data_IF_757073918265
#
_entry.id   IF_757073918265
#
_cell.length_a   1.000
_cell.length_b   1.000
_cell.length_c   1.000
_cell.angle_alpha   90.00
_cell.angle_beta   90.00
_cell.angle_gamma   90.00
#
_symmetry.space_group_name_H-M   'P 1'
#
loop_
_entity.id
_entity.type
_entity.pdbx_description
1 polymer ?
#
# COMPACT_ATOMS: atom_id res chain seq x y z
N UNK A 1 -35.41 41.61 67.46
CA UNK A 1 -34.59 40.46 67.26
C UNK A 1 -34.18 40.33 65.13
N UNK A 2 -33.10 39.95 65.66
CA UNK A 2 -32.02 40.48 64.44
C UNK A 2 -31.78 38.80 64.16
N UNK A 3 -32.48 38.08 63.03
CA UNK A 3 -31.79 36.86 62.19
C UNK A 3 -30.94 37.11 61.30
N UNK A 4 -29.65 36.20 61.87
CA UNK A 4 -28.76 36.25 60.98
C UNK A 4 -28.95 34.58 60.18
N UNK A 5 -29.02 34.75 58.71
CA UNK A 5 -28.71 33.80 57.93
C UNK A 5 -26.79 33.88 57.76
N UNK A 6 -26.61 32.64 57.70
CA UNK A 6 -25.50 32.31 57.39
C UNK A 6 -25.70 31.10 56.17
N UNK A 7 -25.29 31.78 54.75
CA UNK A 7 -25.19 31.41 53.78
C UNK A 7 -23.85 30.63 53.63
N UNK A 8 -23.87 28.98 53.69
CA UNK A 8 -22.64 28.09 53.40
C UNK A 8 -22.27 27.98 51.87
N UNK A 9 -20.79 28.51 52.12
CA UNK A 9 -20.29 28.78 50.85
C UNK A 9 -20.17 27.27 50.71
N UNK A 10 -20.30 26.60 49.25
CA UNK A 10 -19.99 24.98 48.73
C UNK A 10 -19.19 25.36 48.58
N UNK A 11 -17.97 24.86 48.91
CA UNK A 11 -16.34 24.81 48.37
C UNK A 11 -16.68 23.17 46.90
N UNK A 12 -16.96 24.16 46.03
CA UNK A 12 -16.69 22.48 44.83
C UNK A 12 -15.13 21.72 45.29
N UNK A 13 -15.41 20.59 45.42
CA UNK A 13 -14.21 20.06 44.96
C UNK A 13 -13.22 20.02 43.86
N UNK A 14 -12.20 20.18 43.78
CA UNK A 14 -11.26 20.32 42.99
C UNK A 14 -11.25 19.21 41.96
N UNK A 15 -11.60 19.72 41.09
CA UNK A 15 -11.93 18.88 39.44
C UNK A 15 -10.27 17.66 39.06
N UNK A 16 -10.43 16.72 39.85
CA UNK A 16 -8.88 15.88 39.11
C UNK A 16 -8.17 16.18 38.34
N UNK A 17 -7.21 16.50 38.34
CA UNK A 17 -6.67 16.85 36.75
C UNK A 17 -5.98 15.44 36.25
N UNK A 18 -6.62 15.38 35.00
CA UNK A 18 -6.32 14.32 34.31
C UNK A 18 -5.04 14.05 33.92
N UNK A 19 -4.10 13.01 34.63
CA UNK A 19 -3.62 12.63 34.28
C UNK A 19 -2.81 12.45 32.69
N UNK A 20 -2.26 13.64 32.09
CA UNK A 20 -1.85 12.99 30.68
C UNK A 20 -1.39 11.48 30.84
N UNK A 21 -1.50 10.69 30.12
CA UNK A 21 -1.14 9.62 30.07
C UNK A 21 0.25 9.59 29.32
N UNK A 22 1.74 9.33 29.76
CA UNK A 22 2.45 9.59 28.81
C UNK A 22 2.37 8.39 27.95
N UNK A 23 2.18 8.50 26.62
CA UNK A 23 2.30 7.23 25.87
C UNK A 23 4.11 6.73 25.97
N UNK A 24 4.02 5.45 26.41
CA UNK A 24 5.60 4.59 26.82
C UNK A 24 5.71 4.08 24.96
N UNK A 25 7.37 4.11 24.94
CA UNK A 25 7.52 3.40 23.46
C UNK A 25 7.40 2.08 23.60
N UNK A 26 6.88 1.14 23.31
CA UNK A 26 6.98 -0.26 22.78
C UNK A 26 8.24 -0.91 22.26
N UNK A 27 8.76 -1.82 22.79
CA UNK A 27 9.90 -2.45 21.74
C UNK A 27 11.08 -1.60 21.87
N UNK A 28 11.51 -2.22 21.07
CA UNK A 28 12.71 -1.48 19.85
C UNK A 28 12.86 -0.65 18.69
N UNK A 29 12.66 0.79 18.40
CA UNK A 29 12.67 0.64 17.26
C UNK A 29 12.79 0.16 16.01
N UNK A 30 12.46 -0.24 14.90
CA UNK A 30 13.00 -1.17 13.89
C UNK A 30 13.93 -0.66 13.09
N UNK A 31 15.61 -0.54 13.30
CA UNK A 31 16.26 -0.31 12.26
C UNK A 31 16.27 -0.54 11.18
N UNK A 32 16.26 -1.49 10.55
CA UNK A 32 15.54 -1.58 8.87
C UNK A 32 14.84 -1.49 8.68
N UNK A 33 14.36 -0.52 8.64
CA UNK A 33 13.03 0.52 7.51
C UNK A 33 13.98 0.22 6.40
N UNK A 34 13.46 -0.26 5.09
CA UNK A 34 14.04 -0.38 3.88
C UNK A 34 14.15 1.27 3.08
N UNK A 35 14.88 1.20 2.74
CA UNK A 35 15.08 2.68 1.81
C UNK A 35 13.34 2.67 0.51
N UNK A 36 13.23 3.62 0.62
CA UNK A 36 11.61 3.71 0.27
C UNK A 36 11.77 3.67 -1.85
N UNK A 37 13.24 3.16 -2.55
CA UNK A 37 12.66 2.64 -3.24
C UNK A 37 12.67 0.85 -3.32
N UNK A 38 13.69 0.21 -2.33
CA UNK A 38 14.05 -0.85 -2.14
C UNK A 38 12.49 -1.59 -1.46
N UNK A 39 11.53 -1.06 -1.53
CA UNK A 39 10.41 -1.68 -0.96
C UNK A 39 9.52 -2.79 -2.07
N UNK A 40 9.00 -3.64 -1.39
CA UNK A 40 8.43 -4.77 -1.83
C UNK A 40 6.92 -5.00 -0.45
N UNK A 41 5.75 -4.37 -1.30
CA UNK A 41 4.56 -4.22 -0.50
C UNK A 41 3.86 -5.22 -0.46
N UNK A 42 3.20 -6.11 0.96
CA UNK A 42 2.40 -7.19 1.02
C UNK A 42 1.11 -6.97 1.54
N UNK A 43 0.01 -6.15 0.94
CA UNK A 43 -1.11 -6.16 1.75
C UNK A 43 -1.83 -6.74 2.22
N UNK A 44 -2.29 -6.82 3.44
CA UNK A 44 -3.29 -7.94 4.18
C UNK A 44 -4.39 -7.30 3.96
N UNK A 45 -5.64 -8.20 3.98
CA UNK A 45 -6.85 -8.10 4.29
C UNK A 45 -6.89 -9.14 5.43
N UNK A 46 -7.34 -8.67 6.58
CA UNK A 46 -6.83 -9.55 7.71
C UNK A 46 -8.39 -10.68 8.23
N UNK A 47 -9.88 -9.92 7.67
CA UNK A 47 -10.61 -10.73 7.40
C UNK A 47 -10.91 -11.70 6.29
N UNK A 48 -9.92 -11.92 5.29
CA UNK A 48 -9.95 -13.22 4.34
C UNK A 48 -8.56 -13.44 4.75
N UNK A 49 -7.57 -13.38 4.81
CA UNK A 49 -6.30 -13.89 5.09
C UNK A 49 -6.76 -15.23 5.56
N UNK A 50 -6.78 -15.53 6.57
CA UNK A 50 -6.88 -16.82 7.55
C UNK A 50 -8.50 -17.30 7.63
N UNK A 51 -8.82 -18.56 8.16
CA UNK A 51 -9.75 -19.54 8.38
C UNK A 51 -10.40 -18.56 9.44
N UNK A 52 -9.71 -18.08 10.37
CA UNK A 52 -9.53 -17.28 11.85
C UNK A 52 -10.34 -15.76 11.53
N UNK A 53 -9.54 -15.51 10.39
CA UNK A 53 -9.56 -13.74 10.04
C UNK A 53 -9.56 -12.61 11.09
N UNK A 54 -8.18 -13.04 11.61
CA UNK A 54 -7.29 -12.32 12.98
C UNK A 54 -6.17 -11.94 12.54
N UNK A 55 -5.57 -11.28 13.54
CA UNK A 55 -4.40 -10.92 13.43
C UNK A 55 -2.99 -12.42 13.92
N UNK A 56 -3.36 -12.89 14.58
CA UNK A 56 -2.83 -14.46 14.73
C UNK A 56 -2.44 -15.30 13.27
N UNK A 57 -3.63 -15.45 12.45
CA UNK A 57 -3.59 -15.85 11.62
C UNK A 57 -2.67 -15.42 10.26
N UNK A 58 -2.19 -13.92 10.70
CA UNK A 58 -1.97 -13.17 9.62
C UNK A 58 -0.09 -13.48 10.60
N UNK A 59 0.14 -13.89 11.97
CA UNK A 59 1.39 -13.84 12.43
C UNK A 59 1.78 -15.17 11.91
N UNK A 60 0.85 -16.28 11.97
CA UNK A 60 1.53 -17.60 11.70
C UNK A 60 2.09 -17.91 10.13
N UNK A 61 1.46 -16.85 9.21
CA UNK A 61 2.13 -16.88 7.92
C UNK A 61 3.16 -16.31 7.86
N UNK A 62 3.91 -15.20 8.69
CA UNK A 62 5.27 -14.16 8.42
C UNK A 62 6.10 -14.91 7.74
N UNK A 63 6.43 -16.36 7.84
CA UNK A 63 7.51 -16.84 6.79
C UNK A 63 7.08 -17.25 5.78
N UNK A 64 5.96 -17.41 5.13
CA UNK A 64 5.70 -17.51 3.99
C UNK A 64 5.48 -15.94 3.28
N UNK A 65 4.79 -14.79 4.02
CA UNK A 65 5.41 -13.69 3.40
C UNK A 65 6.19 -13.19 2.98
N UNK A 66 7.31 -13.52 3.90
CA UNK A 66 9.43 -12.83 3.90
C UNK A 66 9.65 -14.01 3.03
N UNK A 67 9.27 -15.23 2.68
CA UNK A 67 10.03 -15.96 1.37
C UNK A 67 9.31 -15.76 0.20
N UNK A 68 8.29 -14.50 0.25
CA UNK A 68 7.70 -14.41 -1.13
C UNK A 68 8.77 -13.20 -1.63
N UNK A 69 9.42 -12.97 -0.50
CA UNK A 69 10.51 -11.60 -0.72
C UNK A 69 9.93 -10.32 -0.10
N UNK A 70 8.40 -9.74 -0.01
CA UNK A 70 8.08 -8.67 0.73
C UNK A 70 8.99 -8.33 1.68
N UNK A 71 9.00 -6.61 1.93
CA UNK A 71 9.59 -6.48 3.40
C UNK A 71 8.80 -5.16 4.01
N UNK A 72 7.63 -4.90 3.37
CA UNK A 72 6.45 -4.28 3.66
C UNK A 72 5.55 -5.03 4.20
N UNK A 73 4.78 -4.52 5.37
CA UNK A 73 3.69 -5.72 5.70
C UNK A 73 2.69 -4.51 5.74
N UNK A 74 1.70 -4.12 5.07
CA UNK A 74 0.48 -3.40 5.14
C UNK A 74 -0.82 -4.09 5.39
N UNK A 75 -1.07 -3.82 6.50
CA UNK A 75 -2.32 -4.05 7.24
C UNK A 75 -3.61 -3.13 6.94
N UNK A 76 -4.52 -3.89 6.08
CA UNK A 76 -5.81 -2.96 6.40
C UNK A 76 -6.44 -2.76 7.58
N UNK A 77 -7.31 -2.05 7.75
CA UNK A 77 -7.42 -0.65 9.06
C UNK A 77 -8.48 -2.53 10.36
N UNK A 78 -7.25 -2.15 11.57
CA UNK A 78 -7.26 -2.67 12.88
C UNK A 78 -8.65 -2.16 13.45
N UNK A 79 -9.06 -1.40 13.43
CA UNK A 79 -9.54 -0.76 14.33
C UNK A 79 -11.42 -1.01 14.60
N UNK A 80 -11.82 -0.77 15.65
CA UNK A 80 -13.29 -0.90 15.78
C UNK A 80 -14.62 -0.36 14.79
N UNK A 81 -15.27 -1.21 14.54
CA UNK A 81 -16.14 -0.99 13.19
C UNK A 81 -17.15 -0.13 13.82
N UNK A 82 -18.30 1.06 13.33
CA UNK A 82 -18.95 1.38 13.33
C UNK A 82 -19.97 0.83 13.12
N UNK A 83 -21.28 1.51 14.03
CA UNK A 83 -22.90 0.19 14.17
C UNK A 83 -23.38 0.74 13.30
N UNK A 84 -23.61 2.48 13.58
CA UNK A 84 -24.32 3.00 13.29
C UNK A 84 -24.49 3.47 11.84
N UNK A 85 -25.42 3.13 10.92
CA UNK A 85 -25.52 3.21 9.32
C UNK A 85 -24.88 2.49 9.04
N UNK A 86 -23.75 1.57 9.55
CA UNK A 86 -22.78 0.80 9.24
C UNK A 86 -23.14 -0.43 8.20
N UNK A 87 -21.87 -0.21 6.99
CA UNK A 87 -22.35 -1.55 6.04
C UNK A 87 -21.11 -2.60 6.70
N UNK A 88 -20.52 -2.17 7.63
CA UNK A 88 -19.50 -3.83 8.23
C UNK A 88 -18.30 -3.16 7.33
N UNK A 89 -17.86 -2.29 7.29
CA UNK A 89 -16.64 -1.89 6.37
C UNK A 89 -15.86 -1.64 7.22
N UNK A 90 -14.45 -2.04 7.23
CA UNK A 90 -13.28 -1.79 7.95
C UNK A 90 -12.83 -0.46 8.36
N UNK A 91 -12.94 0.62 6.91
CA UNK A 91 -12.66 1.80 6.93
C UNK A 91 -13.70 2.69 7.95
N UNK A 92 -15.04 2.23 8.00
CA UNK A 92 -15.76 3.10 8.91
C UNK A 92 -15.83 3.08 10.96
N UNK A 93 -14.60 3.85 10.92
CA UNK A 93 -13.91 3.67 12.08
C UNK A 93 -14.69 4.25 13.49
N UNK A 94 -14.92 3.26 14.54
CA UNK A 94 -15.68 3.91 15.72
C UNK A 94 -14.82 4.30 16.74
N UNK A 95 -13.51 4.05 17.05
CA UNK A 95 -12.23 4.03 17.37
C UNK A 95 -11.29 4.44 17.19
N UNK A 96 -10.18 5.09 16.95
CA UNK A 96 -8.81 5.52 16.27
C UNK A 96 -7.81 4.37 17.67
N UNK A 97 -8.17 4.39 18.68
CA UNK A 97 -6.95 4.05 19.94
C UNK A 97 -7.19 2.47 20.17
N UNK A 98 -8.24 1.87 19.77
CA UNK A 98 -8.13 0.28 19.95
C UNK A 98 -7.97 -0.76 18.73
N UNK A 99 -7.09 -1.95 19.16
CA UNK A 99 -7.57 -3.21 18.29
C UNK A 99 -8.80 -3.69 17.92
N UNK A 100 -9.48 -3.55 17.08
CA UNK A 100 -11.04 -4.32 17.24
C UNK A 100 -10.94 -5.92 17.53
N UNK A 101 -12.23 -6.18 18.66
CA UNK A 101 -12.28 -7.45 19.49
C UNK A 101 -12.36 -8.93 18.17
N UNK A 102 -12.92 -8.28 16.74
CA UNK A 102 -12.50 -9.25 15.98
C UNK A 102 -11.30 -9.80 15.41
N UNK A 103 -10.40 -9.32 15.83
CA UNK A 103 -9.05 -9.30 15.19
C UNK A 103 -7.72 -9.44 16.38
N UNK A 104 -8.28 -9.35 17.50
CA UNK A 104 -7.52 -9.74 18.48
C UNK A 104 -7.05 -8.57 19.49
N UNK A 105 -6.21 -7.99 20.06
CA UNK A 105 -5.64 -7.56 21.44
C UNK A 105 -4.30 -6.61 20.68
N UNK A 106 -4.22 -5.36 21.84
CA UNK A 106 -2.83 -4.77 21.50
C UNK A 106 -1.63 -5.86 21.28
N UNK A 107 -1.52 -7.15 22.47
CA UNK A 107 -0.54 -7.73 22.67
C UNK A 107 -0.38 -8.52 20.84
N UNK A 108 -1.38 -9.37 20.55
CA UNK A 108 -1.61 -9.77 19.37
C UNK A 108 -1.19 -8.96 18.23
N UNK A 109 -1.07 -7.67 18.03
CA UNK A 109 -1.11 -6.66 16.78
C UNK A 109 0.98 -6.77 17.10
N UNK A 110 1.24 -6.45 18.39
CA UNK A 110 2.48 -6.29 19.03
C UNK A 110 3.15 -7.63 18.46
N UNK A 111 2.72 -8.86 19.36
CA UNK A 111 3.69 -9.86 18.26
C UNK A 111 3.68 -10.10 16.81
N UNK A 112 2.58 -10.06 16.28
CA UNK A 112 3.12 -9.65 14.78
C UNK A 112 3.89 -8.79 14.07
N UNK A 113 4.13 -7.91 14.94
CA UNK A 113 4.88 -6.67 14.52
C UNK A 113 6.75 -7.18 14.75
N UNK A 114 6.65 -7.36 16.49
CA UNK A 114 7.52 -8.11 16.63
C UNK A 114 8.41 -9.31 15.47
N UNK A 115 7.07 -10.29 14.91
CA UNK A 115 7.43 -11.16 14.42
C UNK A 115 7.85 -10.82 12.93
N UNK A 116 7.29 -9.69 12.44
CA UNK A 116 7.55 -9.15 11.04
C UNK A 116 9.32 -8.32 11.28
N UNK A 117 9.41 -7.65 12.28
CA UNK A 117 10.69 -7.37 12.79
C UNK A 117 11.91 -8.07 12.54
N UNK A 118 11.28 -9.29 13.49
CA UNK A 118 12.63 -10.10 12.95
C UNK A 118 12.97 -11.31 12.25
N UNK A 119 12.17 -11.08 11.25
CA UNK A 119 12.22 -11.30 9.89
C UNK A 119 12.13 -10.23 8.75
N UNK A 120 12.92 -9.09 9.00
CA UNK A 120 13.81 -7.81 8.67
C UNK A 120 12.33 -7.35 7.26
N UNK A 121 11.09 -7.43 8.31
CA UNK A 121 9.98 -6.83 7.30
C UNK A 121 9.30 -5.48 8.16
N UNK A 122 9.18 -4.38 7.74
CA UNK A 122 8.76 -2.91 8.52
C UNK A 122 6.50 -3.46 8.28
N UNK A 123 6.29 -2.85 9.38
CA UNK A 123 4.69 -2.81 9.61
C UNK A 123 4.20 -1.60 9.07
N UNK A 124 3.08 -1.07 8.43
CA UNK A 124 2.30 0.04 7.85
C UNK A 124 1.03 -0.58 8.64
N UNK A 125 -0.02 0.63 9.12
CA UNK A 125 -1.48 0.01 9.14
C UNK A 125 -1.90 0.92 8.37
N UNK A 126 -3.24 0.45 7.96
CA UNK A 126 -4.01 1.60 7.08
C UNK A 126 -4.80 3.09 7.97
N UNK A 127 -5.14 4.14 7.79
CA UNK A 127 -4.84 5.53 7.97
C UNK A 127 -6.55 6.04 7.82
N UNK A 128 -7.55 5.77 8.57
CA UNK A 128 -8.52 6.76 7.65
C UNK A 128 -9.06 8.15 8.33
N UNK A 129 -8.23 9.12 7.37
CA UNK A 129 -8.25 10.30 8.57
C UNK A 129 -9.68 11.28 7.67
N UNK A 130 -10.41 11.03 7.01
CA UNK A 130 -11.04 11.78 6.38
C UNK A 130 -12.38 11.70 6.87
N UNK A 131 -12.68 10.56 7.92
CA UNK A 131 -14.24 10.32 8.04
C UNK A 131 -14.01 9.09 9.16
N UNK A 132 -15.28 9.37 10.03
CA UNK A 132 -15.53 8.40 10.95
C UNK A 132 -16.65 7.26 10.57
N UNK A 133 -17.21 6.35 11.84
CA UNK A 133 -18.44 6.24 12.04
C UNK A 133 -19.45 7.54 12.73
N UNK A 134 -20.84 7.71 12.23
CA UNK A 134 -22.07 7.84 12.81
C UNK A 134 -21.62 7.71 14.41
N UNK A 135 -21.28 6.68 14.95
CA UNK A 135 -21.08 6.76 16.50
C UNK A 135 -19.49 6.63 16.90
N UNK A 136 -18.78 6.68 16.49
CA UNK A 136 -17.43 7.30 16.81
C UNK A 136 -17.37 8.10 18.21
N UNK A 137 -16.40 7.43 18.88
CA UNK A 137 -16.10 8.07 20.40
C UNK A 137 -16.07 9.68 20.13
N UNK A 138 -15.70 10.03 18.90
CA UNK A 138 -15.41 11.57 18.75
C UNK A 138 -16.55 12.46 18.44
N UNK A 139 -17.63 11.58 18.61
CA UNK A 139 -19.20 12.06 17.94
C UNK A 139 -19.38 13.73 18.92
N UNK A 140 -18.93 13.11 20.59
CA UNK A 140 -19.62 14.39 21.32
C UNK A 140 -19.00 16.06 21.22
N UNK A 141 -17.53 15.60 20.08
CA UNK A 141 -17.40 17.23 19.92
C UNK A 141 -17.92 17.70 18.44
N UNK A 142 -19.07 17.76 18.94
CA UNK A 142 -20.33 18.27 17.69
C UNK A 142 -19.35 19.31 16.52
N UNK A 143 -18.12 20.53 16.57
CA UNK A 143 -17.33 21.05 16.10
C UNK A 143 -16.67 20.79 15.34
N UNK A 144 -16.10 19.12 15.21
CA UNK A 144 -14.95 18.48 14.85
C UNK A 144 -15.30 17.70 13.25
N UNK A 145 -16.90 17.74 13.21
CA UNK A 145 -17.56 17.13 11.90
C UNK A 145 -18.00 18.08 11.31
N UNK A 146 -18.39 18.33 9.72
CA UNK A 146 -19.25 18.96 8.56
C UNK A 146 -20.23 18.73 8.89
N UNK A 147 -21.13 20.30 8.88
CA UNK A 147 -23.00 19.57 9.22
C UNK A 147 -23.42 20.78 8.18
N UNK A 148 -24.64 19.78 7.52
CA UNK A 148 -25.36 20.67 6.70
C UNK A 148 -25.87 22.15 7.63
N UNK A 149 -27.08 22.60 6.44
CA UNK A 149 -27.62 23.94 7.64
C UNK A 149 -28.61 23.67 8.48
N UNK A 150 -28.93 22.52 8.60
CA UNK A 150 -30.12 21.86 9.43
C UNK A 150 -29.32 20.97 10.87
N UNK A 151 -27.77 21.51 10.78
CA UNK A 151 -26.78 20.89 11.82
C UNK A 151 -26.48 19.83 11.74
N UNK A 152 -26.99 19.07 10.63
CA UNK A 152 -26.65 17.25 10.78
C UNK A 152 -25.75 17.22 10.24
N UNK A 153 -24.84 16.00 10.80
CA UNK A 153 -23.52 15.97 10.65
C UNK A 153 -23.44 15.09 8.91
N UNK A 154 -22.73 15.71 8.38
CA UNK A 154 -23.08 15.14 6.76
C UNK A 154 -22.22 14.28 6.26
N UNK A 155 -21.92 13.26 5.38
CA UNK A 155 -21.21 12.03 4.95
C UNK A 155 -20.23 13.23 4.05
N UNK A 156 -19.44 12.41 3.54
CA UNK A 156 -18.07 12.73 2.68
C UNK A 156 -18.72 13.59 1.52
N UNK A 157 -18.10 14.80 1.44
CA UNK A 157 -19.21 15.36 -0.29
C UNK A 157 -18.68 14.80 -1.64
N UNK A 158 -19.84 14.53 -2.69
CA UNK A 158 -19.39 13.92 -3.88
C UNK A 158 -19.46 12.54 -3.68
N UNK A 159 -19.54 11.81 -2.66
CA UNK A 159 -19.71 10.79 -2.84
C UNK A 159 -20.72 9.60 -1.91
N UNK A 160 -21.12 8.96 -2.04
CA UNK A 160 -22.25 7.72 -1.96
C UNK A 160 -21.93 6.89 -0.72
N UNK A 161 -20.95 7.52 0.44
CA UNK A 161 -20.40 6.97 1.42
C UNK A 161 -21.16 7.17 2.64
N UNK A 162 -22.65 6.68 2.79
CA UNK A 162 -23.98 6.57 3.30
C UNK A 162 -23.54 6.27 4.92
N UNK A 163 -22.47 5.53 5.57
CA UNK A 163 -22.08 4.68 6.54
C UNK A 163 -21.30 5.89 7.11
N UNK A 164 -20.40 6.54 6.87
CA UNK A 164 -18.99 7.65 7.68
C UNK A 164 -19.76 8.97 7.43
N UNK A 165 -19.15 9.60 8.60
CA UNK A 165 -19.25 10.79 9.22
C UNK A 165 -18.15 11.76 8.86
N UNK A 166 -18.46 12.64 7.99
CA UNK A 166 -17.08 13.27 7.58
C UNK A 166 -16.43 14.61 8.18
N UNK A 167 -15.17 14.34 8.77
CA UNK A 167 -14.44 15.52 9.76
C UNK A 167 -14.30 16.73 9.05
N UNK A 168 -14.04 18.02 9.76
CA UNK A 168 -13.83 19.22 9.81
C UNK A 168 -12.85 19.86 9.72
N UNK A 169 -11.53 19.05 8.73
CA UNK A 169 -10.33 19.77 8.83
C UNK A 169 -10.25 21.34 9.12
N UNK A 170 -10.99 22.21 8.98
CA UNK A 170 -10.61 23.85 9.80
C UNK A 170 -10.25 23.57 11.20
N UNK A 171 -11.18 22.77 11.72
CA UNK A 171 -11.21 22.23 13.24
C UNK A 171 -9.83 21.84 13.54
N UNK A 172 -8.81 22.79 14.35
CA UNK A 172 -7.39 22.48 14.92
C UNK A 172 -7.29 21.68 16.14
N UNK A 173 -8.47 21.25 16.81
CA UNK A 173 -8.46 20.21 17.89
C UNK A 173 -8.43 19.32 17.43
N UNK A 174 -9.63 18.67 16.93
CA UNK A 174 -9.67 17.86 15.57
C UNK A 174 -8.40 17.39 14.89
N UNK A 175 -7.75 18.01 14.16
CA UNK A 175 -6.35 17.81 13.25
C UNK A 175 -5.10 17.30 14.67
N UNK A 176 -5.48 17.95 16.10
CA UNK A 176 -4.16 17.95 16.88
C UNK A 176 -4.37 16.52 17.30
N UNK A 177 -5.50 15.82 17.76
CA UNK A 177 -6.25 14.64 18.12
C UNK A 177 -5.94 13.72 17.19
N UNK A 178 -6.27 13.83 16.13
CA UNK A 178 -5.49 13.10 14.64
C UNK A 178 -4.56 12.61 15.01
N UNK A 179 -3.64 13.80 14.78
CA UNK A 179 -2.24 13.69 14.79
C UNK A 179 -1.37 12.93 15.94
N UNK A 180 -1.92 12.85 16.90
CA UNK A 180 -1.52 12.65 18.32
C UNK A 180 -1.94 11.35 18.26
N UNK A 181 -3.02 10.35 18.02
CA UNK A 181 -3.53 9.35 18.12
C UNK A 181 -2.73 8.34 16.55
N UNK A 182 -2.25 8.85 15.40
CA UNK A 182 -1.50 7.95 14.73
C UNK A 182 0.03 8.38 15.23
N UNK A 183 0.41 8.95 16.02
CA UNK A 183 2.03 8.71 17.02
C UNK A 183 2.03 8.09 18.10
N UNK A 184 0.80 8.22 18.54
CA UNK A 184 0.53 6.83 19.74
C UNK A 184 0.62 5.85 18.71
N UNK A 185 0.04 5.77 18.30
CA UNK A 185 0.07 4.50 17.47
C UNK A 185 1.85 3.56 17.33
N UNK A 186 2.49 4.79 16.51
CA UNK A 186 4.10 4.68 16.19
C UNK A 186 4.90 3.58 17.76
N UNK A 187 4.51 4.71 18.69
CA UNK A 187 4.80 4.38 20.00
C UNK A 187 4.58 3.14 20.71
N UNK A 188 3.56 2.86 21.14
CA UNK A 188 2.44 1.91 21.32
C UNK A 188 2.90 0.49 20.79
N UNK A 189 2.71 0.59 19.67
CA UNK A 189 2.42 -0.76 19.01
C UNK A 189 3.80 -0.59 17.95
N UNK A 190 4.91 0.32 17.94
CA UNK A 190 6.00 -0.31 17.09
C UNK A 190 5.99 -0.19 16.09
N UNK A 191 4.82 0.20 15.14
CA UNK A 191 4.95 0.18 13.82
C UNK A 191 5.79 1.55 13.07
N UNK A 192 6.23 1.04 11.66
CA UNK A 192 6.84 1.26 11.02
C UNK A 192 6.16 2.84 9.39
N UNK A 193 4.83 3.07 10.46
CA UNK A 193 3.95 3.99 9.16
C UNK A 193 2.79 3.93 9.07
N UNK A 194 2.66 4.61 8.05
CA UNK A 194 0.98 4.09 7.60
C UNK A 194 0.46 4.34 6.18
N UNK A 195 -0.06 3.75 5.52
CA UNK A 195 -1.11 3.97 4.38
C UNK A 195 -2.38 4.92 5.33
N UNK A 196 -2.65 6.05 3.79
CA UNK A 196 -4.06 6.93 4.77
C UNK A 196 -4.56 7.01 3.30
N UNK A 197 -5.73 6.02 3.94
CA UNK A 197 -6.88 5.83 3.16
C UNK A 197 -7.31 7.33 2.74
N UNK A 198 -7.69 7.63 1.58
CA UNK A 198 -8.84 8.49 0.62
C UNK A 198 -7.61 10.23 0.85
N UNK A 199 -6.17 9.97 0.19
CA UNK A 199 -5.29 10.81 1.03
C UNK A 199 -5.87 12.36 0.38
N UNK A 200 -6.69 12.32 -0.47
CA UNK A 200 -7.28 13.05 -1.52
C UNK A 200 -8.20 13.83 -0.74
N UNK A 201 -8.98 13.66 0.30
CA UNK A 201 -10.01 14.10 1.00
C UNK A 201 -9.52 15.37 1.64
N UNK A 202 -8.72 15.04 2.89
CA UNK A 202 -8.11 15.39 3.91
C UNK A 202 -6.85 16.59 3.10
N UNK A 203 -7.15 18.14 3.23
CA UNK A 203 -6.32 19.11 2.17
C UNK A 203 -5.05 18.75 2.63
N UNK A 204 -4.36 19.76 2.17
CA UNK A 204 -2.68 19.87 1.57
C UNK A 204 -2.10 20.00 3.19
N UNK A 205 -2.60 21.06 3.67
CA UNK A 205 -1.90 21.98 4.73
C UNK A 205 -2.24 20.61 6.29
N UNK A 206 -3.28 20.16 6.18
CA UNK A 206 -2.92 19.12 7.40
C UNK A 206 -2.37 17.98 7.13
N UNK A 207 -2.22 17.42 5.97
CA UNK A 207 -1.48 16.04 5.70
C UNK A 207 0.28 16.76 6.14
N UNK A 208 0.67 18.04 5.65
CA UNK A 208 2.20 18.34 6.22
C UNK A 208 2.22 18.68 7.00
N UNK A 209 1.31 19.16 8.53
CA UNK A 209 1.21 19.09 9.39
C UNK A 209 1.44 17.90 10.10
N UNK A 210 0.75 16.99 9.55
CA UNK A 210 0.42 15.70 10.30
C UNK A 210 2.15 14.86 10.18
N UNK A 211 2.83 15.08 8.61
CA UNK A 211 3.88 14.39 8.76
C UNK A 211 4.80 14.99 8.92
N UNK A 212 5.49 16.01 9.08
CA UNK A 212 6.42 16.68 9.89
C UNK A 212 6.18 16.18 11.42
N UNK A 213 4.68 16.38 11.72
CA UNK A 213 4.81 15.93 13.21
C UNK A 213 5.72 14.59 13.50
N UNK A 214 5.22 13.96 12.60
CA UNK A 214 5.33 12.05 13.03
C UNK A 214 6.94 12.34 12.54
N UNK A 215 7.16 12.71 11.47
CA UNK A 215 8.62 12.73 11.17
C UNK A 215 9.95 13.70 12.41
N UNK A 216 8.96 14.49 13.27
CA UNK A 216 9.98 14.85 14.07
C UNK A 216 10.14 13.56 15.40
N UNK A 217 9.42 12.07 15.04
CA UNK A 217 9.49 11.33 16.00
C UNK A 217 11.20 10.36 15.56
N UNK A 218 12.14 11.07 16.26
CA UNK A 218 13.50 10.56 15.68
C UNK A 218 14.39 9.42 15.71
N UNK A 219 13.40 8.45 16.85
CA UNK A 219 13.83 7.48 16.86
C UNK A 219 13.37 6.36 15.53
N UNK A 220 12.36 6.73 14.84
CA UNK A 220 11.66 5.63 13.65
C UNK A 220 12.05 5.90 12.39
N UNK A 221 12.13 5.68 11.98
CA UNK A 221 12.36 5.54 10.24
C UNK A 221 10.86 5.32 10.01
N UNK A 222 10.10 6.08 9.63
CA UNK A 222 8.64 5.73 8.55
C UNK A 222 8.38 5.80 7.47
N UNK A 223 7.79 5.06 6.84
CA UNK A 223 7.10 4.89 5.51
C UNK A 223 5.68 5.44 5.57
N UNK A 224 5.21 6.38 4.75
CA UNK A 224 3.90 7.30 4.59
C UNK A 224 3.46 7.14 3.08
N UNK A 225 2.60 6.11 2.92
CA UNK A 225 1.83 5.93 1.41
C UNK A 225 0.44 6.70 1.85
N UNK A 226 0.13 7.11 0.36
CA UNK A 226 -0.79 8.02 0.19
C UNK A 226 -1.39 7.34 -0.45
N UNK A 227 -2.96 6.78 -0.27
CA UNK A 227 -3.79 6.27 -1.09
C UNK A 227 -4.58 7.77 -1.95
N UNK A 228 -3.87 8.67 -3.16
CA UNK A 228 -4.00 9.43 -3.67
C UNK A 228 -3.41 9.66 -4.76
N UNK A 229 -4.08 10.51 -5.47
CA UNK A 229 -3.50 10.87 -6.90
C UNK A 229 -2.88 12.22 -7.12
N UNK A 230 -3.19 13.17 -6.02
CA UNK A 230 -2.52 14.80 -6.05
C UNK A 230 -1.27 14.16 -5.80
N UNK A 231 -0.32 15.87 -6.97
CA UNK A 231 0.58 15.76 -6.91
C UNK A 231 1.45 16.36 -5.72
N UNK A 232 1.12 17.19 -5.17
CA UNK A 232 1.62 17.60 -3.74
C UNK A 232 1.56 16.73 -2.54
N UNK A 233 1.18 15.31 -2.58
CA UNK A 233 1.22 14.65 -1.48
C UNK A 233 2.49 14.03 -1.66
N UNK A 234 3.64 14.33 -2.47
CA UNK A 234 5.26 13.99 -2.28
C UNK A 234 5.42 15.59 -1.66
N UNK A 235 5.00 16.86 -1.90
CA UNK A 235 5.71 17.68 -1.13
C UNK A 235 5.14 18.01 0.34
N UNK A 236 3.87 17.18 0.22
CA UNK A 236 3.33 17.19 2.01
C UNK A 236 4.51 16.38 3.09
N UNK A 237 5.18 15.16 2.12
CA UNK A 237 6.21 14.48 2.89
C UNK A 237 5.65 13.16 2.16
N UNK A 238 4.56 12.84 2.13
CA UNK A 238 4.39 11.30 1.67
C UNK A 238 5.72 10.65 0.71
N UNK A 239 5.85 9.48 1.20
CA UNK A 239 6.89 8.49 0.53
C UNK A 239 6.63 8.00 -0.74
N UNK A 240 5.28 7.77 -1.33
CA UNK A 240 4.40 7.12 -1.83
C UNK A 240 3.19 7.71 -2.26
N UNK A 241 2.77 8.09 -3.49
CA UNK A 241 1.56 8.12 -4.00
C UNK A 241 0.96 6.86 -4.56
N UNK A 242 -0.48 6.17 -4.89
CA UNK A 242 -0.94 4.75 -5.01
C UNK A 242 -1.43 5.36 -6.62
N UNK A 243 -1.09 4.24 -7.94
CA UNK A 243 -0.75 4.27 -9.54
C UNK A 243 -2.14 3.71 -10.03
N UNK A 244 -3.40 4.33 -9.39
CA UNK A 244 -4.84 4.04 -9.63
C UNK A 244 -4.29 3.75 -11.70
N UNK A 245 -4.15 5.36 -11.88
CA UNK A 245 -3.95 5.52 -13.76
C UNK A 245 -3.34 4.36 -14.68
N UNK A 246 -2.47 4.21 -13.59
CA UNK A 246 -1.12 3.24 -14.05
C UNK A 246 -1.70 1.73 -14.73
N UNK A 247 -3.28 1.62 -13.23
CA UNK A 247 -3.56 0.30 -13.60
C UNK A 247 -4.76 0.07 -14.08
N UNK A 248 -5.53 0.94 -14.53
CA UNK A 248 -6.38 0.95 -14.81
C UNK A 248 -5.77 1.02 -16.79
N UNK A 249 -4.57 1.95 -16.78
CA UNK A 249 -4.40 1.67 -18.26
C UNK A 249 -3.89 0.55 -18.58
N UNK A 250 -3.14 -0.71 -17.43
CA UNK A 250 -2.70 -1.93 -18.03
C UNK A 250 -4.21 -2.67 -18.16
N UNK A 251 -4.83 -2.66 -17.62
CA UNK A 251 -6.34 -3.28 -17.79
C UNK A 251 -6.92 -3.15 -19.27
N UNK A 252 -6.79 -1.76 -20.03
CA UNK A 252 -7.03 -1.25 -21.32
C UNK A 252 -6.13 -2.38 -22.36
N UNK A 253 -4.88 -2.19 -21.73
CA UNK A 253 -3.85 -2.96 -22.85
C UNK A 253 -3.96 -4.41 -22.64
N UNK A 254 -4.44 -4.77 -21.72
CA UNK A 254 -4.31 -6.14 -21.70
C UNK A 254 -6.12 -6.90 -22.41
N UNK A 255 -6.60 -5.76 -22.27
CA UNK A 255 -8.19 -6.35 -23.18
C UNK A 255 -7.99 -5.49 -24.82
N UNK A 256 -6.62 -5.22 -25.20
CA UNK A 256 -5.97 -4.64 -26.19
C UNK A 256 -7.24 -3.66 -26.75
N UNK A 257 -7.06 -2.88 -26.32
CA UNK A 257 -7.92 -1.16 -26.25
C UNK A 257 -7.30 -0.50 -26.13
N UNK A 258 -5.91 0.07 -25.68
CA UNK A 258 -4.76 0.70 -25.52
C UNK A 258 -3.27 0.12 -26.49
N UNK A 259 -2.31 0.88 -26.68
CA UNK A 259 -1.19 0.16 -26.66
C UNK A 259 -0.27 0.47 -25.91
N UNK A 260 0.57 -0.78 -25.39
CA UNK A 260 1.78 -0.55 -24.39
C UNK A 260 2.24 0.51 -24.84
N UNK A 261 3.23 1.32 -25.69
CA UNK A 261 3.50 2.38 -25.54
C UNK A 261 3.16 3.61 -24.39
N UNK A 262 1.65 3.54 -23.84
CA UNK A 262 0.72 4.39 -23.32
C UNK A 262 1.58 4.18 -21.77
N UNK A 263 1.86 3.28 -21.33
CA UNK A 263 2.91 3.06 -19.99
C UNK A 263 3.86 4.20 -19.89
N UNK A 264 4.65 4.53 -21.17
CA UNK A 264 5.79 5.61 -20.84
C UNK A 264 4.72 6.98 -20.25
N UNK A 265 3.75 7.11 -20.52
CA UNK A 265 3.20 8.24 -20.00
C UNK A 265 2.82 8.81 -18.63
N UNK A 266 2.60 7.06 -17.92
CA UNK A 266 2.73 6.97 -16.08
C UNK A 266 3.74 6.61 -15.87
N UNK A 267 4.97 6.72 -16.35
CA UNK A 267 6.17 6.37 -16.29
C UNK A 267 6.78 8.24 -15.83
N UNK A 268 6.07 9.28 -16.36
CA UNK A 268 6.25 10.44 -16.48
C UNK A 268 5.19 11.13 -15.18
N UNK A 269 4.21 11.12 -16.08
CA UNK A 269 3.18 11.59 -14.78
C UNK A 269 2.95 11.48 -13.60
N UNK A 270 3.18 9.83 -13.49
CA UNK A 270 3.54 9.13 -11.86
C UNK A 270 4.42 10.18 -10.36
N UNK A 271 5.91 10.49 -11.63
CA UNK A 271 6.44 10.70 -11.05
C UNK A 271 6.74 12.69 -10.97
N UNK A 272 5.94 13.24 -11.26
CA UNK A 272 5.71 14.56 -11.64
C UNK A 272 5.81 15.24 -10.43
N UNK A 273 6.75 16.21 -9.92
CA UNK A 273 6.86 16.65 -8.48
C UNK A 273 7.38 15.88 -7.27
N UNK A 274 7.55 14.47 -7.98
CA UNK A 274 8.46 13.88 -6.86
C UNK A 274 9.64 14.23 -6.55
N UNK A 275 10.39 14.09 -5.09
CA UNK A 275 11.74 14.54 -4.63
C UNK A 275 12.57 12.85 -4.95
N UNK A 276 13.91 12.85 -4.63
CA UNK A 276 14.39 11.90 -5.11
C UNK A 276 14.25 10.79 -4.18
N UNK A 277 13.60 9.65 -4.04
CA UNK A 277 13.74 8.49 -3.61
C UNK A 277 11.94 8.24 -3.53
N UNK A 278 11.18 9.19 -4.00
CA UNK A 278 9.87 9.49 -3.56
C UNK A 278 9.37 8.43 -5.04
N UNK A 279 8.48 7.72 -4.35
CA UNK A 279 7.77 6.47 -5.57
C UNK A 279 6.56 6.46 -5.67
N UNK A 280 6.22 5.69 -6.61
CA UNK A 280 4.26 5.66 -7.00
C UNK A 280 4.31 4.21 -6.57
N UNK A 281 3.46 3.46 -5.51
CA UNK A 281 2.81 2.31 -5.69
C UNK A 281 1.88 1.71 -6.65
N UNK A 282 2.71 0.57 -7.51
CA UNK A 282 2.02 -0.01 -8.44
C UNK A 282 1.58 -1.65 -8.36
N UNK A 283 0.49 -1.72 -8.68
CA UNK A 283 -0.02 -3.11 -8.41
C UNK A 283 -0.90 -3.72 -9.24
N UNK A 284 -1.33 -5.22 -9.49
CA UNK A 284 -2.05 -5.82 -10.20
C UNK A 284 -2.97 -6.03 -9.74
N UNK A 285 -3.88 -6.07 -8.37
CA UNK A 285 -4.54 -5.83 -7.13
C UNK A 285 -4.32 -5.28 -6.34
N UNK A 286 -6.05 -4.79 -5.37
CA UNK A 286 -5.71 -4.42 -3.99
C UNK A 286 -6.96 -4.71 -3.39
N UNK A 287 -7.39 -4.46 -2.56
CA UNK A 287 -8.50 -4.82 -1.91
C UNK A 287 -10.40 -4.23 -2.61
N UNK A 288 -9.62 -3.03 -3.04
CA UNK A 288 -10.83 -2.33 -3.80
C UNK A 288 -11.33 -2.80 -5.41
N UNK A 289 -9.75 -2.79 -5.67
CA UNK A 289 -10.56 -3.49 -7.07
C UNK A 289 -10.58 -5.34 -7.79
N UNK A 290 -9.64 -5.84 -6.40
CA UNK A 290 -10.32 -7.57 -6.54
C UNK A 290 -11.35 -7.43 -6.50
N UNK A 291 -12.29 -7.01 -5.91
CA UNK A 291 -13.87 -7.05 -5.56
C UNK A 291 -14.61 -6.67 -5.95
N UNK A 292 -14.25 -5.17 -7.01
CA UNK A 292 -15.11 -4.70 -7.96
C UNK A 292 -14.89 -4.75 -9.52
N UNK A 293 -13.66 -4.96 -9.52
CA UNK A 293 -13.29 -5.34 -11.12
C UNK A 293 -12.69 -7.04 -11.75
N UNK A 294 -12.28 -7.38 -10.71
CA UNK A 294 -11.78 -8.86 -10.88
C UNK A 294 -10.31 -9.17 -10.07
N UNK A 295 -10.13 -10.66 -10.15
CA UNK A 295 -8.79 -11.02 -9.90
C UNK A 295 -7.91 -10.64 -10.68
N UNK A 296 -6.46 -10.65 -10.80
CA UNK A 296 -5.66 -10.76 -11.49
C UNK A 296 -5.81 -11.75 -12.59
N UNK A 297 -6.47 -12.86 -12.28
CA UNK A 297 -6.63 -14.05 -13.30
C UNK A 297 -8.03 -13.30 -13.92
N UNK A 298 -9.04 -12.87 -14.25
CA UNK A 298 -10.13 -12.33 -14.56
C UNK A 298 -9.32 -11.14 -15.51
N UNK A 299 -8.77 -10.43 -14.79
CA UNK A 299 -8.04 -8.85 -15.86
C UNK A 299 -7.12 -9.14 -17.02
N UNK A 300 -6.42 -9.72 -16.67
CA UNK A 300 -5.03 -10.16 -17.48
C UNK A 300 -4.49 -11.80 -18.56
N UNK A 301 -6.10 -12.12 -18.95
CA UNK A 301 -5.90 -13.41 -19.29
C UNK A 301 -5.53 -14.50 -18.76
N UNK A 302 -6.00 -14.74 -18.00
CA UNK A 302 -5.50 -15.98 -16.91
C UNK A 302 -4.20 -16.25 -16.19
N UNK A 303 -3.51 -17.55 -15.47
CA UNK A 303 -2.39 -17.09 -15.19
C UNK A 303 -1.19 -16.46 -15.99
N UNK A 304 -1.12 -16.95 -16.80
CA UNK A 304 0.41 -16.12 -18.05
C UNK A 304 0.34 -14.51 -18.18
N UNK A 305 -1.17 -14.08 -18.02
CA UNK A 305 -0.95 -13.08 -18.47
C UNK A 305 -1.14 -11.78 -17.54
N UNK A 306 -1.34 -12.82 -16.24
CA UNK A 306 -1.33 -11.76 -14.36
C UNK A 306 0.14 -12.15 -14.50
N UNK A 307 0.98 -12.87 -14.90
CA UNK A 307 2.28 -12.86 -14.60
C UNK A 307 3.29 -12.07 -15.28
N UNK A 308 2.93 -11.96 -16.35
CA UNK A 308 3.21 -10.50 -17.73
C UNK A 308 2.88 -9.63 -16.92
N UNK A 309 1.61 -9.00 -16.25
CA UNK A 309 1.18 -7.88 -16.13
C UNK A 309 1.67 -7.61 -14.20
N UNK A 310 2.33 -8.83 -13.87
CA UNK A 310 2.97 -8.86 -12.80
C UNK A 310 4.66 -7.80 -12.79
N UNK A 311 5.29 -8.70 -14.02
CA UNK A 311 6.67 -8.46 -14.11
C UNK A 311 7.05 -6.91 -14.19
N UNK A 312 6.08 -6.42 -15.37
CA UNK A 312 6.22 -4.60 -15.44
C UNK A 312 5.60 -4.09 -14.20
N UNK A 313 4.93 -4.64 -13.64
CA UNK A 313 4.49 -3.59 -12.14
C UNK A 313 6.08 -3.61 -11.24
N UNK A 314 6.44 -4.93 -11.05
CA UNK A 314 7.60 -5.07 -10.29
C UNK A 314 8.81 -4.66 -10.89
N UNK A 315 9.06 -4.56 -12.30
CA UNK A 315 10.65 -4.07 -12.73
C UNK A 315 10.66 -2.68 -13.13
N UNK A 316 9.60 -2.46 -14.03
CA UNK A 316 9.43 -1.01 -14.43
C UNK A 316 9.94 0.28 -14.03
N UNK A 317 9.16 1.01 -13.26
CA UNK A 317 9.06 2.12 -12.19
C UNK A 317 8.19 2.01 -10.95
N UNK A 318 8.68 2.20 -9.99
CA UNK A 318 7.75 2.36 -8.59
C UNK A 318 8.03 1.61 -7.98
N UNK A 319 7.42 0.95 -7.19
CA UNK A 319 7.42 -0.26 -6.16
C UNK A 319 6.20 -0.88 -6.46
N UNK A 320 6.31 -2.48 -6.04
CA UNK A 320 4.93 -3.47 -6.51
C UNK A 320 4.52 -3.57 -5.23
N UNK A 321 3.10 -3.56 -5.21
CA UNK A 321 2.39 -4.17 -4.29
C UNK A 321 1.82 -5.38 -4.61
N UNK A 322 1.57 -6.02 -3.54
CA UNK A 322 1.02 -7.88 -3.59
C UNK A 322 0.04 -7.35 -2.78
N UNK A 323 -1.30 -7.43 -3.29
CA UNK A 323 -2.38 -8.14 -2.77
C UNK A 323 -2.66 -9.58 -2.07
N UNK A 324 -2.98 -10.25 -1.21
CA UNK A 324 -2.84 -11.28 -0.21
C UNK A 324 -3.84 -12.11 -1.30
N UNK A 325 -3.36 -13.72 -1.24
CA UNK A 325 -4.13 -14.28 -2.35
C UNK A 325 -4.06 -14.06 -3.80
N UNK A 326 -3.30 -12.98 -4.14
CA UNK A 326 -2.62 -13.19 -5.74
C UNK A 326 -1.84 -14.12 -6.44
N UNK A 327 -0.78 -13.94 -5.17
CA UNK A 327 0.13 -15.33 -5.29
C UNK A 327 -0.10 -16.65 -5.38
N UNK A 328 -1.13 -16.95 -4.61
CA UNK A 328 -1.76 -18.33 -4.44
C UNK A 328 -2.73 -18.52 -6.07
N UNK A 329 -2.54 -17.71 -6.51
CA UNK A 329 -4.11 -17.99 -7.85
C UNK A 329 -5.58 -18.00 -7.36
N UNK A 330 -5.53 -17.17 -6.09
CA UNK A 330 -6.77 -17.02 -6.03
C UNK A 330 -7.72 -17.31 -6.91
N UNK A 331 -8.97 -17.83 -7.17
CA UNK A 331 -9.31 -17.92 -8.98
C UNK A 331 -11.05 -16.83 -8.43
N UNK A 332 -11.12 -16.55 -7.68
CA UNK A 332 -12.69 -15.65 -7.01
C UNK A 332 -12.00 -14.19 -6.06
N UNK A 333 -13.21 -13.54 -6.16
CA UNK A 333 -12.76 -12.53 -5.57
C UNK A 333 -13.34 -12.30 -4.25
N UNK A 334 -12.47 -11.52 -3.41
CA UNK A 334 -12.35 -11.08 -1.98
C UNK A 334 -13.45 -10.18 -1.86
N UNK A 335 -14.80 -9.97 -1.71
CA UNK A 335 -15.75 -9.32 -2.00
C UNK A 335 -15.85 -8.25 -0.69
N UNK A 336 -16.79 -7.27 -0.80
CA UNK A 336 -16.51 -6.37 0.53
C UNK A 336 -18.00 -6.78 1.21
N UNK A 337 -17.87 -6.94 2.60
CA UNK A 337 -17.10 -6.37 3.39
C UNK A 337 -15.91 -7.53 4.55
N UNK A 338 -15.70 -8.49 3.05
CA UNK A 338 -14.51 -9.20 3.60
C UNK A 338 -14.68 -10.78 4.30
N UNK A 339 -16.18 -10.47 4.50
CA UNK A 339 -16.50 -11.81 5.70
C UNK A 339 -16.93 -13.20 5.28
N UNK A 340 -17.17 -13.18 3.49
CA UNK A 340 -18.16 -14.28 3.15
C UNK A 340 -16.84 -15.11 2.74
N UNK A 341 -15.40 -15.00 2.15
CA UNK A 341 -14.45 -15.73 1.45
C UNK A 341 -12.99 -15.40 1.97
N UNK A 342 -12.58 -17.05 1.73
CA UNK A 342 -11.04 -16.92 2.66
C UNK A 342 -10.19 -16.82 1.72
N UNK A 343 -9.39 -16.90 1.63
CA UNK A 343 -7.95 -16.95 0.63
C UNK A 343 -7.52 -18.76 0.87
N UNK A 344 -7.68 -19.51 -0.80
CA UNK A 344 -7.55 -20.80 -0.27
C UNK A 344 -6.24 -21.20 -0.87
N UNK A 345 -5.54 -20.87 0.22
CA UNK A 345 -3.65 -21.14 0.25
C UNK A 345 -3.61 -22.42 -0.05
N UNK A 346 -2.29 -22.28 -1.38
CA UNK A 346 -2.06 -23.04 -1.53
C UNK A 346 -2.87 -23.75 -3.16
N UNK A 347 -3.69 -23.20 -3.69
CA UNK A 347 -4.29 -23.44 -4.63
C UNK A 347 -3.44 -23.59 -6.07
N UNK A 348 -2.06 -22.71 -6.18
CA UNK A 348 -1.21 -23.29 -7.02
C UNK A 348 0.21 -22.88 -7.00
N UNK A 349 1.02 -23.77 -6.45
CA UNK A 349 2.49 -23.71 -5.84
C UNK A 349 3.17 -22.86 -6.97
N UNK A 350 3.04 -23.41 -8.49
CA UNK A 350 3.78 -23.09 -9.23
C UNK A 350 4.01 -21.12 -9.25
N UNK A 351 2.77 -20.94 -9.50
CA UNK A 351 2.11 -19.41 -9.44
C UNK A 351 2.90 -18.42 -8.50
N UNK A 352 2.82 -19.30 -7.14
CA UNK A 352 3.45 -18.57 -5.67
C UNK A 352 4.52 -18.76 -6.02
N UNK A 353 5.57 -19.89 -7.15
CA UNK A 353 6.94 -19.94 -7.07
C UNK A 353 7.28 -18.74 -8.10
N UNK A 354 6.62 -18.51 -8.77
CA UNK A 354 7.12 -17.58 -9.85
C UNK A 354 6.85 -15.97 -9.24
N UNK A 355 5.97 -15.96 -8.46
CA UNK A 355 6.00 -14.32 -7.65
C UNK A 355 7.03 -14.47 -6.89
N UNK A 356 7.43 -15.43 -6.35
CA UNK A 356 8.98 -15.30 -5.51
C UNK A 356 10.43 -15.02 -6.01
N UNK A 357 10.14 -16.00 -7.53
CA UNK A 357 11.02 -15.63 -8.56
C UNK A 357 11.71 -14.31 -8.84
N UNK A 358 9.71 -13.44 -8.99
CA UNK A 358 10.42 -12.22 -9.79
C UNK A 358 10.34 -11.38 -8.69
N UNK A 359 9.83 -11.87 -7.33
CA UNK A 359 10.33 -10.58 -6.41
C UNK A 359 12.21 -10.97 -5.63
N UNK A 360 12.36 -12.10 -5.77
CA UNK A 360 13.56 -12.46 -5.28
C UNK A 360 14.75 -11.56 -6.33
N UNK A 361 14.75 -11.17 -7.94
CA UNK A 361 14.95 -10.61 -8.68
C UNK A 361 15.25 -9.45 -8.43
N UNK A 362 13.78 -9.00 -8.17
CA UNK A 362 13.89 -7.53 -7.90
C UNK A 362 15.09 -7.12 -6.92
N UNK A 363 14.81 -8.11 -5.97
CA UNK A 363 15.55 -7.81 -4.25
C UNK A 363 16.89 -7.59 -4.29
N UNK A 364 17.62 -8.50 -5.27
CA UNK A 364 18.68 -8.34 -5.43
C UNK A 364 19.33 -7.43 -6.71
N UNK A 365 18.75 -7.25 -7.85
CA UNK A 365 19.07 -6.22 -8.98
C UNK A 365 18.94 -4.76 -7.98
N UNK A 366 19.90 -3.84 -8.35
CA UNK A 366 20.35 -2.52 -7.95
C UNK A 366 19.69 -1.82 -9.04
N UNK A 367 19.75 -2.05 -10.42
CA UNK A 367 19.28 -2.01 -11.86
C UNK A 367 17.96 -1.69 -11.96
N UNK A 368 17.42 -3.00 -11.38
CA UNK A 368 15.57 -2.80 -11.17
C UNK A 368 15.10 -1.89 -10.30
N UNK A 369 15.76 -1.86 -8.94
CA UNK A 369 15.52 -1.05 -8.22
C UNK A 369 15.40 0.72 -8.32
N UNK A 370 16.72 0.97 -8.98
CA UNK A 370 16.80 2.15 -8.86
C UNK A 370 17.80 2.75 -9.98
N UNK A 371 17.70 1.83 -10.95
CA UNK A 371 18.16 2.27 -12.55
C UNK A 371 17.64 3.15 -13.23
N UNK A 372 18.31 3.93 -14.25
CA UNK A 372 17.47 4.48 -15.21
C UNK A 372 17.11 3.61 -16.23
N UNK A 373 15.68 4.09 -16.78
CA UNK A 373 14.85 3.49 -17.15
C UNK A 373 14.91 4.13 -18.76
N UNK A 374 15.46 3.17 -20.19
CA UNK A 374 15.00 3.75 -21.26
C UNK A 374 14.05 2.39 -21.77
N UNK A 375 13.27 3.28 -22.59
CA UNK A 375 11.51 2.62 -22.76
C UNK A 375 12.35 2.06 -24.49
N UNK A 376 11.63 0.49 -24.61
CA UNK A 376 11.47 0.33 -26.14
C UNK A 376 10.34 -0.25 -26.56
N UNK A 377 9.41 0.14 -25.91
CA UNK A 377 8.08 -0.19 -26.21
C UNK A 377 7.40 0.24 -27.72
N UNK A 378 6.67 -0.96 -27.73
CA UNK A 378 5.77 -1.04 -28.97
C UNK A 378 4.47 -1.24 -28.82
N UNK A 379 3.68 -1.39 -29.69
CA UNK A 379 2.02 -1.29 -29.67
C UNK A 379 1.99 -2.85 -28.37
N UNK A 380 2.42 -3.34 -28.88
CA UNK A 380 2.31 -4.96 -28.04
C UNK A 380 2.89 -5.33 -27.48
N UNK A 381 4.42 -5.23 -26.86
CA UNK A 381 5.68 -5.40 -26.11
C UNK A 381 5.69 -4.30 -25.39
N UNK A 382 6.27 -4.41 -24.08
CA UNK A 382 6.58 -3.71 -22.99
C UNK A 382 7.70 -3.90 -22.86
N UNK A 383 9.19 -3.28 -23.69
CA UNK A 383 10.52 -3.71 -23.89
C UNK A 383 11.10 -2.59 -22.64
N UNK A 384 12.29 -2.60 -21.89
CA UNK A 384 12.46 -1.45 -21.55
C UNK A 384 13.99 -2.16 -20.88
N UNK A 385 15.45 -1.31 -21.10
CA UNK A 385 16.43 -1.45 -20.08
C UNK A 385 16.33 -0.91 -19.08
N UNK A 386 17.19 -1.25 -17.44
CA UNK A 386 17.29 -0.64 -16.51
C UNK A 386 18.54 -0.37 -16.23
N UNK A 387 19.36 0.83 -16.05
CA UNK A 387 21.12 1.03 -15.77
C UNK A 387 21.22 1.27 -14.84
N UNK A 388 21.94 0.63 -14.03
CA UNK A 388 22.61 1.04 -12.47
C UNK A 388 24.09 0.95 -12.53
N UNK A 389 25.26 1.78 -12.23
CA UNK A 389 26.98 1.21 -12.27
C UNK A 389 26.58 0.43 -13.59
N UNK A 390 27.61 -0.93 -13.36
CA UNK A 390 27.61 -1.79 -13.85
C UNK A 390 26.85 -2.73 -14.59
N UNK A 391 26.04 -3.26 -13.67
CA UNK A 391 23.88 -3.69 -14.26
C UNK A 391 23.52 -3.41 -15.14
N UNK A 392 23.15 -3.83 -15.93
CA UNK A 392 22.24 -3.49 -17.33
C UNK A 392 21.22 -4.29 -16.92
N UNK A 393 19.69 -4.23 -16.98
CA UNK A 393 18.71 -5.50 -17.13
C UNK A 393 17.89 -4.85 -18.43
N UNK A 394 17.72 -5.87 -19.32
CA UNK A 394 16.67 -5.85 -20.58
C UNK A 394 15.30 -6.60 -20.20
N UNK A 395 14.21 -6.20 -20.04
CA UNK A 395 12.88 -6.61 -19.70
C UNK A 395 12.41 -6.66 -21.11
N UNK A 396 12.04 -7.79 -21.53
CA UNK A 396 10.66 -7.79 -22.82
C UNK A 396 9.36 -8.50 -22.14
N UNK A 397 8.43 -8.20 -22.48
CA UNK A 397 7.05 -8.66 -21.83
C UNK A 397 5.50 -8.65 -23.00
N UNK A 398 5.20 -9.88 -23.88
CA UNK A 398 4.20 -9.87 -24.56
C UNK A 398 3.46 -9.33 -23.55
N UNK A 399 2.23 -8.38 -24.21
CA UNK A 399 1.30 -8.42 -23.35
C UNK A 399 -0.07 -8.14 -24.12
N UNK A 400 0.24 -9.22 -25.01
CA UNK A 400 -0.90 -9.80 -25.56
C UNK A 400 -1.01 -11.15 -25.92
N UNK A 401 -2.23 -11.41 -25.66
CA UNK A 401 -3.02 -13.23 -26.34
C UNK A 401 -2.55 -13.65 -27.75
N UNK A 402 -1.91 -13.43 -28.27
CA UNK A 402 -0.88 -13.74 -29.74
C UNK A 402 0.50 -13.60 -29.70
N UNK A 403 1.04 -14.52 -30.79
CA UNK A 403 2.50 -14.44 -30.75
C UNK A 403 3.18 -12.92 -31.17
N UNK A 404 3.85 -12.19 -31.06
CA UNK A 404 4.52 -11.30 -31.17
C UNK A 404 5.81 -11.10 -32.02
N UNK A 405 6.10 -10.74 -32.91
CA UNK A 405 7.64 -10.41 -33.34
C UNK A 405 7.88 -9.06 -32.53
N UNK A 406 9.27 -9.29 -31.78
CA UNK A 406 9.67 -7.60 -31.83
C UNK A 406 10.96 -7.37 -32.03
N UNK A 407 11.08 -6.28 -32.68
CA UNK A 407 12.34 -5.97 -34.04
C UNK A 407 13.18 -5.15 -32.53
N UNK A 408 14.68 -6.02 -32.49
CA UNK A 408 15.55 -5.52 -31.15
C UNK A 408 16.50 -4.76 -31.72
N UNK A 409 16.66 -3.57 -31.24
CA UNK A 409 17.75 -2.59 -31.69
C UNK A 409 19.29 -3.24 -31.53
N UNK A 410 20.44 -2.37 -32.82
CA UNK A 410 21.34 -2.45 -32.80
C UNK A 410 22.49 -2.96 -31.38
N UNK A 411 21.93 -1.79 -30.70
CA UNK A 411 22.50 -1.50 -29.25
C UNK A 411 22.64 -2.46 -28.33
N UNK A 412 20.99 -3.46 -28.60
CA UNK A 412 20.78 -4.65 -27.67
C UNK A 412 21.41 -5.85 -28.30
N UNK A 413 22.03 -6.10 -29.56
CA UNK A 413 22.11 -6.95 -30.45
C UNK A 413 23.80 -7.31 -30.01
N UNK A 414 24.92 -6.43 -29.47
CA UNK A 414 25.88 -6.14 -29.87
C UNK A 414 27.19 -7.24 -29.08
N UNK A 415 26.03 -7.25 -27.62
CA UNK A 415 26.41 -8.05 -26.67
C UNK A 415 25.94 -9.39 -25.91
N UNK A 416 26.72 -10.45 -25.44
CA UNK A 416 25.37 -11.53 -25.29
C UNK A 416 24.97 -10.82 -23.67
N UNK A 417 23.77 -11.66 -23.21
CA UNK A 417 23.04 -11.28 -22.56
C UNK A 417 22.90 -12.68 -21.31
N UNK A 418 22.97 -12.81 -19.76
CA UNK A 418 22.80 -13.58 -19.08
C UNK A 418 21.01 -13.56 -19.03
N UNK A 419 20.43 -15.15 -18.93
CA UNK A 419 18.83 -14.99 -18.92
C UNK A 419 18.96 -15.31 -17.52
N UNK A 420 18.03 -14.24 -16.48
CA UNK A 420 17.77 -14.53 -15.30
C UNK A 420 17.27 -15.72 -14.87
N UNK A 421 16.32 -16.20 -15.82
CA UNK A 421 15.21 -17.26 -15.22
C UNK A 421 15.64 -18.45 -15.51
N UNK A 422 16.71 -18.74 -16.53
CA UNK A 422 17.42 -19.92 -17.25
C UNK A 422 18.53 -20.16 -17.16
N UNK A 423 19.12 -21.03 -16.94
CA UNK A 423 20.38 -21.10 -17.29
C UNK A 423 20.87 -21.05 -18.43
N UNK A 424 22.30 -20.13 -18.45
CA UNK A 424 22.57 -19.57 -20.13
C UNK A 424 22.90 -18.13 -20.15
N UNK A 425 23.64 -18.35 -21.17
CA UNK A 425 24.11 -16.64 -21.93
C UNK A 425 23.75 -16.68 -23.16
N UNK A 426 23.25 -15.68 -23.92
CA UNK A 426 22.76 -15.59 -25.40
C UNK A 426 22.61 -14.09 -25.99
N UNK A 427 22.90 -14.41 -27.21
CA UNK A 427 23.10 -13.12 -27.68
C UNK A 427 21.97 -12.99 -28.83
N UNK A 428 21.16 -11.54 -28.66
CA UNK A 428 20.04 -11.27 -29.37
C UNK A 428 19.88 -11.52 -30.78
N UNK A 429 19.04 -11.65 -31.57
CA UNK A 429 18.69 -11.77 -32.91
C UNK A 429 18.42 -10.76 -33.53
N UNK A 430 18.35 -9.93 -34.25
CA UNK A 430 17.43 -8.68 -34.67
C UNK A 430 15.86 -8.85 -34.43
N UNK A 431 15.78 -9.94 -34.58
CA UNK A 431 13.71 -10.44 -34.10
C UNK A 431 13.74 -11.10 -33.43
N UNK A 432 12.88 -11.14 -32.41
CA UNK A 432 12.65 -11.88 -31.23
C UNK A 432 11.63 -12.33 -31.22
N UNK A 433 10.57 -13.68 -31.18
CA UNK A 433 9.15 -14.03 -31.40
C UNK A 433 8.94 -14.45 -29.92
N UNK A 434 7.99 -13.65 -29.33
CA UNK A 434 7.44 -13.76 -27.89
C UNK A 434 6.46 -14.32 -28.13
N UNK A 435 6.01 -15.87 -27.37
CA UNK A 435 4.41 -16.22 -27.31
C UNK A 435 3.78 -15.54 -26.42
N UNK A 436 2.78 -15.74 -26.60
CA UNK A 436 1.04 -14.89 -25.72
C UNK A 436 1.70 -14.98 -24.19
N UNK A 437 1.50 -13.94 -23.68
CA UNK A 437 2.37 -13.26 -22.35
C UNK A 437 3.55 -13.61 -21.71
N UNK A 438 4.23 -14.30 -22.81
CA UNK A 438 5.40 -14.59 -22.68
C UNK A 438 6.43 -13.65 -22.29
N UNK A 439 7.26 -13.37 -21.21
CA UNK A 439 8.48 -12.94 -20.24
C UNK A 439 9.92 -12.79 -20.63
N UNK A 440 10.79 -12.18 -20.98
CA UNK A 440 11.96 -12.34 -20.98
C UNK A 440 12.94 -11.21 -20.17
N UNK A 441 13.67 -12.10 -18.78
CA UNK A 441 14.44 -11.09 -18.46
C UNK A 441 16.30 -11.47 -18.47
N UNK A 442 16.60 -10.54 -18.95
CA UNK A 442 18.22 -10.38 -19.77
C UNK A 442 19.17 -9.43 -18.31
N UNK A 443 20.43 -9.95 -18.03
CA UNK A 443 20.99 -9.29 -17.09
C UNK A 443 22.15 -9.60 -18.05
N UNK A 444 23.04 -7.76 -17.79
CA UNK A 444 24.28 -7.88 -18.17
C UNK A 444 25.34 -7.27 -17.27
N UNK A 445 26.47 -7.78 -16.77
CA UNK A 445 27.27 -7.10 -16.02
C UNK A 445 28.69 -6.49 -16.44
N UNK A 446 28.85 -5.59 -16.85
CA UNK A 446 29.89 -4.79 -17.72
C UNK A 446 31.32 -4.43 -16.28
N UNK A 447 32.44 -5.45 -16.34
CA UNK A 447 33.36 -5.02 -15.95
C UNK A 447 33.44 -2.85 -15.92
N UNK A 448 33.52 -2.57 -14.63
CA UNK A 448 34.00 -0.92 -14.64
C UNK A 448 35.43 -0.85 -14.95
N UNK A 449 36.13 -0.34 -15.79
CA UNK A 449 37.52 -0.24 -16.43
C UNK A 449 38.19 1.13 -15.34
#
# INVERSE_FOLDING_TARGET
LIIHSCMGQEVGEPVAAVKKEVVVQYGIPFANVPDRRDVTIYQVNIRAFSQEGNLRGVTARLDSIQALGANVLYLMPIYPVGKLNSVNSPYCIRDYCSVTPEFGTMEDLRALVDGAHNRNMAVILDWVANHTSFDNVWIPNTTWYLRNESGDIMNPPGHNWRDVAQLDFSNQEMRREMIKTMKEWILKANIDGFRCDYSDGPPFDFWKQAIDTLRNITSHRLLLLSEGSRKNHYTAGFDYNFGFGFFENLKRIFRNTQSVKSIENFNISDFAGAADGQQMVRYTSNHDVNGSDGTPLDLFGGKKGSMAAFVVVAYMKGIPMIYNGQETGTPYRLTFPFTSTKIPWGTDPAMTAEYKRIVAFRNQSTAIRRGELTSFCTDDVCAFTKNYGAEQVLVLVNMRDSVVDFAVTPELTATPWDDVFNDGSLTLTPKITLKPYDYMVLRKLTTLN
#
